data_IF_871072854049
#
_entry.id   IF_871072854049
#
_cell.length_a   1.000
_cell.length_b   1.000
_cell.length_c   1.000
_cell.angle_alpha   90.00
_cell.angle_beta   90.00
_cell.angle_gamma   90.00
#
_symmetry.space_group_name_H-M   'P 1'
#
loop_
_entity.id
_entity.type
_entity.pdbx_description
1 polymer ?
#
# COMPACT_ATOMS: atom_id res chain seq x y z
N UNK A 1 42.93 -42.72 1.64
CA UNK A 1 41.72 -43.69 2.03
C UNK A 1 40.58 -42.87 1.95
N UNK A 2 39.40 -43.03 0.86
CA UNK A 2 38.55 -42.48 0.01
C UNK A 2 37.11 -42.31 1.15
N UNK A 3 36.55 -41.45 1.66
CA UNK A 3 34.98 -41.83 0.84
C UNK A 3 34.33 -40.55 0.68
N UNK A 4 34.45 -40.39 -0.72
CA UNK A 4 33.43 -39.55 -1.56
C UNK A 4 31.72 -39.55 -1.20
N UNK A 5 30.94 -39.08 -0.56
CA UNK A 5 29.87 -39.04 -0.95
C UNK A 5 29.12 -38.20 -1.58
N UNK A 6 28.76 -39.05 -2.11
CA UNK A 6 27.69 -38.61 -3.91
C UNK A 6 26.42 -37.94 -3.13
N UNK A 7 26.16 -36.68 -3.56
CA UNK A 7 24.67 -36.30 -3.26
C UNK A 7 24.02 -36.51 -4.72
N UNK A 8 22.96 -37.56 -4.78
CA UNK A 8 21.63 -37.69 -5.41
C UNK A 8 20.78 -35.86 -6.14
N UNK A 9 20.95 -35.71 -7.20
CA UNK A 9 19.71 -34.37 -7.30
C UNK A 9 18.64 -35.47 -7.84
N UNK A 10 17.55 -34.79 -7.48
CA UNK A 10 16.55 -35.57 -7.83
C UNK A 10 15.44 -35.03 -8.99
N UNK A 11 16.16 -34.37 -9.90
CA UNK A 11 15.39 -33.70 -10.96
C UNK A 11 13.91 -34.24 -11.21
N UNK A 12 13.02 -32.98 -11.08
CA UNK A 12 11.29 -33.16 -10.89
C UNK A 12 11.07 -32.71 -12.36
N UNK A 13 10.61 -33.09 -13.61
CA UNK A 13 10.03 -32.61 -14.52
C UNK A 13 8.69 -32.10 -14.47
N UNK A 14 8.49 -31.20 -14.15
CA UNK A 14 7.05 -30.71 -14.47
C UNK A 14 6.72 -30.80 -15.73
N UNK A 15 5.70 -31.53 -16.21
CA UNK A 15 4.80 -31.13 -17.89
C UNK A 15 3.87 -30.73 -17.56
N UNK A 16 3.93 -29.10 -18.13
CA UNK A 16 2.72 -28.60 -18.37
C UNK A 16 1.68 -29.11 -19.59
N UNK A 17 0.82 -29.57 -19.52
CA UNK A 17 -0.08 -30.06 -20.34
C UNK A 17 -1.22 -29.05 -20.68
N UNK A 18 -0.50 -28.51 -22.14
CA UNK A 18 -1.29 -27.23 -22.70
C UNK A 18 -2.71 -28.16 -23.61
N UNK A 19 -3.78 -27.15 -22.59
CA UNK A 19 -5.13 -27.16 -22.99
C UNK A 19 -5.47 -26.72 -23.77
N UNK A 20 -5.77 -26.90 -25.00
CA UNK A 20 -6.57 -25.98 -26.46
C UNK A 20 -7.81 -26.38 -25.94
N UNK A 21 -8.64 -25.30 -25.39
CA UNK A 21 -10.11 -25.57 -25.79
C UNK A 21 -10.35 -24.76 -26.74
N UNK A 22 -10.71 -25.39 -28.00
CA UNK A 22 -11.43 -24.60 -29.38
C UNK A 22 -13.22 -24.59 -28.91
N UNK A 23 -13.71 -23.88 -28.18
CA UNK A 23 -14.74 -23.33 -28.73
C UNK A 23 -15.09 -23.38 -29.64
N UNK A 24 -16.22 -24.19 -30.22
CA UNK A 24 -16.95 -23.56 -31.21
C UNK A 24 -17.71 -22.31 -31.23
N UNK A 25 -17.67 -21.66 -32.40
CA UNK A 25 -18.70 -20.35 -32.39
C UNK A 25 -20.17 -21.37 -33.01
N UNK A 26 -20.78 -21.08 -32.51
CA UNK A 26 -22.66 -21.02 -33.11
C UNK A 26 -23.02 -19.99 -32.06
N UNK A 27 -24.09 -19.29 -33.57
CA UNK A 27 -25.48 -18.78 -33.72
C UNK A 27 -25.52 -17.48 -33.19
N UNK A 28 -25.99 -16.41 -34.18
CA UNK A 28 -26.09 -15.44 -33.74
C UNK A 28 -27.60 -15.40 -33.51
N UNK A 29 -27.89 -14.61 -32.21
CA UNK A 29 -29.51 -14.23 -31.06
C UNK A 29 -29.42 -13.32 -31.52
N UNK A 30 -29.85 -12.42 -31.88
CA UNK A 30 -30.68 -10.49 -31.65
C UNK A 30 -31.05 -10.84 -30.44
N UNK A 31 -30.19 -10.36 -29.23
CA UNK A 31 -31.08 -9.54 -28.19
C UNK A 31 -30.79 -8.17 -27.92
N UNK A 32 -31.48 -7.69 -27.40
CA UNK A 32 -32.23 -6.60 -27.60
C UNK A 32 -31.51 -6.05 -26.44
N UNK A 33 -30.44 -4.88 -26.98
CA UNK A 33 -29.73 -4.20 -26.22
C UNK A 33 -30.26 -3.77 -24.86
N UNK A 34 -29.80 -4.26 -23.03
CA UNK A 34 -30.34 -3.87 -21.92
C UNK A 34 -29.72 -1.82 -21.87
N UNK A 35 -31.34 -1.50 -22.16
CA UNK A 35 -31.28 0.36 -21.84
C UNK A 35 -30.46 0.40 -20.57
N UNK A 36 -28.93 0.40 -20.36
CA UNK A 36 -28.25 1.12 -19.47
C UNK A 36 -29.22 2.51 -19.19
N UNK A 37 -30.13 2.94 -18.18
CA UNK A 37 -29.75 3.99 -17.47
C UNK A 37 -28.33 4.52 -16.67
N UNK A 38 -28.03 5.50 -17.14
CA UNK A 38 -26.87 5.98 -16.82
C UNK A 38 -27.10 6.64 -15.69
N UNK A 39 -26.80 5.76 -14.75
CA UNK A 39 -27.15 6.21 -13.40
C UNK A 39 -26.08 7.28 -13.31
N UNK A 40 -26.12 8.23 -13.14
CA UNK A 40 -25.01 9.31 -12.99
C UNK A 40 -24.35 8.85 -11.54
N UNK A 41 -24.09 8.58 -11.11
CA UNK A 41 -23.22 8.22 -9.98
C UNK A 41 -22.23 9.17 -9.59
N UNK A 42 -22.40 10.56 -9.31
CA UNK A 42 -21.48 11.30 -8.17
C UNK A 42 -20.25 10.59 -8.03
N UNK A 43 -19.34 10.55 -8.46
CA UNK A 43 -17.88 10.13 -7.86
C UNK A 43 -17.81 10.69 -6.85
N UNK A 44 -17.81 10.46 -5.66
CA UNK A 44 -17.63 11.05 -4.26
C UNK A 44 -16.39 11.65 -4.47
N UNK A 45 -16.27 13.10 -4.18
CA UNK A 45 -15.18 14.22 -4.21
C UNK A 45 -14.27 13.64 -2.97
N UNK A 46 -13.03 12.77 -3.83
CA UNK A 46 -12.10 12.26 -2.67
C UNK A 46 -11.47 13.51 -1.95
N UNK A 47 -11.75 13.26 -0.63
CA UNK A 47 -11.43 14.53 0.16
C UNK A 47 -9.69 14.13 0.14
N UNK A 48 -8.53 14.88 -0.02
CA UNK A 48 -7.04 14.29 0.35
C UNK A 48 -6.60 15.29 1.03
N UNK A 49 -5.81 14.97 2.47
CA UNK A 49 -5.44 15.45 3.23
C UNK A 49 -3.39 15.60 2.86
N UNK A 50 -2.93 16.39 3.64
CA UNK A 50 -1.50 16.40 2.91
C UNK A 50 -0.73 17.11 4.84
N UNK A 51 0.32 15.82 5.37
CA UNK A 51 1.29 16.46 6.40
C UNK A 51 2.35 16.47 5.99
N UNK A 52 3.35 17.51 6.20
CA UNK A 52 4.66 17.41 6.11
C UNK A 52 5.73 17.23 7.17
N UNK A 53 6.51 16.67 7.41
CA UNK A 53 7.27 16.05 7.92
C UNK A 53 8.57 16.48 8.31
N UNK A 54 9.19 16.93 9.50
CA UNK A 54 11.01 17.09 9.27
C UNK A 54 11.30 16.07 10.50
N UNK A 55 12.19 15.11 10.50
CA UNK A 55 13.18 14.15 11.36
C UNK A 55 14.78 15.13 12.14
N UNK A 56 14.77 14.35 12.95
CA UNK A 56 15.64 14.81 13.45
C UNK A 56 17.88 15.11 13.14
N UNK A 57 17.39 14.16 11.61
CA UNK A 57 18.40 14.28 10.75
C UNK A 57 18.69 15.46 9.33
N UNK A 58 17.89 15.92 9.67
CA UNK A 58 17.29 17.23 8.58
C UNK A 58 16.33 16.55 7.60
N UNK A 59 16.38 15.40 7.53
CA UNK A 59 15.52 14.56 6.39
C UNK A 59 13.88 15.30 6.50
N UNK A 60 13.64 15.27 5.22
CA UNK A 60 12.12 15.74 4.90
C UNK A 60 11.02 14.85 3.86
N UNK A 61 10.04 14.67 4.38
CA UNK A 61 8.81 13.73 3.60
C UNK A 61 8.00 14.48 3.58
N UNK A 62 6.69 13.84 3.15
CA UNK A 62 5.18 14.41 2.60
C UNK A 62 4.30 13.48 3.03
N UNK A 63 3.37 13.08 3.33
CA UNK A 63 2.52 12.38 3.68
C UNK A 63 1.17 12.94 2.88
N UNK A 64 0.78 12.19 1.61
CA UNK A 64 -0.49 12.68 1.50
C UNK A 64 -1.64 10.89 1.91
N UNK A 65 -2.98 11.27 2.04
CA UNK A 65 -3.64 10.25 2.59
C UNK A 65 -5.02 10.83 2.52
N UNK A 66 -5.51 10.25 1.87
CA UNK A 66 -7.51 10.06 0.90
C UNK A 66 -8.56 9.73 1.94
N UNK A 67 -9.36 10.28 2.40
CA UNK A 67 -10.66 10.28 3.03
C UNK A 67 -11.66 10.22 2.57
N UNK A 68 -12.18 8.73 2.95
CA UNK A 68 -13.78 8.40 2.59
C UNK A 68 -15.04 9.40 3.46
N UNK A 69 -14.74 10.12 4.60
CA UNK A 69 -15.21 11.11 5.30
C UNK A 69 -14.88 11.20 6.42
N UNK A 70 -14.59 12.41 7.01
CA UNK A 70 -14.07 13.31 8.02
C UNK A 70 -12.78 13.85 7.88
N UNK A 71 -12.40 15.36 7.81
CA UNK A 71 -10.80 16.34 8.10
C UNK A 71 -10.66 15.67 9.78
N UNK A 72 -9.21 15.40 9.95
CA UNK A 72 -9.31 15.85 11.46
C UNK A 72 -8.61 17.46 11.54
N UNK A 73 -8.71 17.78 12.68
CA UNK A 73 -8.59 18.99 13.14
C UNK A 73 -6.92 19.69 12.82
N UNK A 74 -6.90 20.47 12.58
CA UNK A 74 -5.22 21.33 12.90
C UNK A 74 -4.71 20.68 13.85
N UNK A 75 -3.15 20.16 13.51
CA UNK A 75 -2.09 20.34 14.65
C UNK A 75 -1.82 18.64 15.28
N UNK A 76 -2.74 17.67 14.84
CA UNK A 76 -2.42 16.68 15.23
C UNK A 76 -1.82 15.48 14.27
N UNK A 77 -1.14 14.64 14.39
CA UNK A 77 -0.84 13.55 13.78
C UNK A 77 -2.08 12.60 14.00
N UNK A 78 -3.60 12.70 13.46
CA UNK A 78 -4.80 12.20 13.17
C UNK A 78 -4.87 10.91 11.75
N UNK A 79 -4.22 9.93 11.77
CA UNK A 79 -4.67 9.54 10.35
C UNK A 79 -5.62 8.32 10.36
N UNK A 80 -7.03 8.97 9.85
CA UNK A 80 -8.36 8.24 10.28
C UNK A 80 -7.58 6.64 9.89
N UNK A 81 -8.75 5.87 11.19
CA UNK A 81 -9.01 4.10 10.11
C UNK A 81 -9.35 3.83 9.02
N UNK A 82 -10.05 4.78 8.54
CA UNK A 82 -11.27 4.51 7.18
C UNK A 82 -10.49 5.51 6.18
N UNK A 83 -8.93 4.90 6.07
CA UNK A 83 -8.73 5.94 4.98
C UNK A 83 -8.35 4.51 3.20
N UNK A 84 -8.62 5.04 1.85
CA UNK A 84 -8.28 4.31 1.11
C UNK A 84 -7.28 3.89 0.78
N UNK A 85 -6.14 5.44 1.05
CA UNK A 85 -4.76 4.48 0.92
C UNK A 85 -3.89 5.85 1.40
N UNK A 86 -2.87 5.60 1.26
CA UNK A 86 -1.47 6.85 1.94
C UNK A 86 -0.31 6.86 1.02
N UNK A 87 -0.04 7.70 0.58
CA UNK A 87 1.36 7.84 -0.41
C UNK A 87 2.64 8.86 0.34
N UNK A 88 3.41 7.78 0.68
CA UNK A 88 5.08 9.05 1.12
C UNK A 88 5.58 8.88 0.06
N UNK A 89 5.86 10.44 -0.04
CA UNK A 89 6.75 11.03 -1.10
C UNK A 89 7.92 11.87 -0.57
N UNK A 90 9.04 11.16 -0.65
CA UNK A 90 10.68 11.19 -0.05
C UNK A 90 11.11 12.65 -1.02
N UNK A 91 12.02 13.37 -0.05
CA UNK A 91 12.77 14.72 -0.54
C UNK A 91 13.34 13.98 -1.94
N UNK A 92 13.82 13.05 -2.38
CA UNK A 92 14.67 12.38 -3.64
C UNK A 92 13.27 12.69 -4.85
N UNK A 93 12.33 12.49 -4.27
CA UNK A 93 11.37 12.07 -5.75
C UNK A 93 10.28 10.60 -5.35
N UNK A 94 10.54 10.30 -5.10
CA UNK A 94 10.24 8.46 -4.51
C UNK A 94 8.64 9.15 -4.16
N UNK A 95 8.63 8.13 -4.11
CA UNK A 95 6.77 7.92 -3.89
C UNK A 95 6.33 6.30 -3.50
N UNK A 96 5.89 6.25 -2.27
CA UNK A 96 5.46 4.69 -1.70
C UNK A 96 4.34 4.51 -1.35
N UNK A 97 3.06 4.26 -2.10
CA UNK A 97 1.62 3.60 -1.57
C UNK A 97 1.85 2.85 -0.35
N UNK A 98 1.33 3.39 0.59
CA UNK A 98 0.77 2.26 2.02
C UNK A 98 -0.53 2.11 1.96
N UNK A 99 -0.76 0.66 2.62
CA UNK A 99 -1.77 0.00 3.14
C UNK A 99 -1.76 0.12 4.36
N UNK A 100 -2.61 0.30 5.19
CA UNK A 100 -3.27 0.28 6.37
C UNK A 100 -3.04 -1.45 6.68
N UNK A 101 -1.67 -1.43 7.68
CA UNK A 101 -1.85 -2.41 8.21
C UNK A 101 -2.07 -3.35 9.98
N UNK A 102 -1.63 -1.86 10.93
CA UNK A 102 -2.00 -2.33 12.15
C UNK A 102 -2.46 -1.35 13.08
N UNK A 103 -2.84 -1.67 14.13
CA UNK A 103 -3.05 -0.38 15.37
C UNK A 103 -2.63 -1.15 16.28
N UNK A 104 -1.58 -0.50 17.25
CA UNK A 104 -1.32 -1.15 18.65
C UNK A 104 -1.30 -0.59 19.95
N UNK A 105 -0.92 -0.53 20.83
CA UNK A 105 -1.04 -0.02 22.07
C UNK A 105 -1.92 0.80 22.44
N UNK A 106 -3.17 0.26 22.27
CA UNK A 106 -4.77 1.36 22.53
C UNK A 106 -4.92 1.73 21.68
N UNK A 107 -4.56 1.82 20.53
CA UNK A 107 -4.97 2.78 19.86
C UNK A 107 -4.21 3.98 19.45
N UNK A 108 -2.61 4.07 20.05
CA UNK A 108 -1.43 5.04 19.69
C UNK A 108 -0.72 4.80 18.76
N UNK A 109 -0.58 3.64 18.33
CA UNK A 109 0.09 3.51 17.50
C UNK A 109 -0.12 2.82 16.06
N UNK A 110 -0.06 3.57 14.91
CA UNK A 110 -0.74 3.09 13.88
C UNK A 110 0.69 2.65 12.79
N UNK A 111 0.57 1.67 12.23
CA UNK A 111 1.35 1.17 11.22
C UNK A 111 0.66 0.74 9.42
N UNK A 112 1.60 1.56 8.97
CA UNK A 112 1.41 1.33 7.16
C UNK A 112 2.01 0.43 6.66
N UNK A 113 2.25 -0.23 5.53
CA UNK A 113 3.19 -1.52 4.90
C UNK A 113 2.68 -1.05 3.27
N UNK A 114 4.20 -0.61 2.66
CA UNK A 114 3.54 -0.70 1.16
C UNK A 114 3.26 -2.64 0.79
N UNK A 115 2.96 -2.59 -0.09
CA UNK A 115 3.10 -4.37 -1.26
C UNK A 115 3.83 -5.03 -0.36
N UNK A 116 5.16 -4.19 -0.96
CA UNK A 116 6.50 -5.59 -1.04
C UNK A 116 6.91 -5.63 1.06
N UNK A 117 6.15 -4.94 1.64
CA UNK A 117 6.63 -5.51 3.49
C UNK A 117 7.78 -4.52 3.29
N UNK A 118 8.70 -4.03 2.96
CA UNK A 118 9.87 -3.14 2.66
C UNK A 118 9.91 -1.74 3.27
N UNK A 119 8.55 -1.36 3.32
CA UNK A 119 8.29 0.38 3.56
C UNK A 119 7.65 0.17 5.13
N UNK A 120 7.72 0.07 5.71
CA UNK A 120 7.05 0.58 7.18
C UNK A 120 7.25 2.23 7.34
N UNK A 121 5.66 3.08 7.41
CA UNK A 121 5.48 3.78 7.83
C UNK A 121 4.67 3.54 9.32
N UNK A 122 5.28 4.43 10.64
CA UNK A 122 4.71 4.37 11.61
C UNK A 122 4.55 5.75 12.76
N UNK A 123 3.15 6.07 13.33
CA UNK A 123 3.12 7.07 14.05
C UNK A 123 3.18 6.45 15.08
N UNK A 124 2.99 7.93 15.99
CA UNK A 124 2.71 7.29 17.54
C UNK A 124 2.49 9.05 18.21
N UNK A 125 1.24 9.08 18.37
CA UNK A 125 0.90 10.55 19.03
C UNK A 125 1.32 11.81 18.08
N UNK A 126 2.12 12.27 18.50
CA UNK A 126 2.90 13.45 18.14
C UNK A 126 4.25 13.38 17.35
N UNK A 127 4.76 11.61 16.88
CA UNK A 127 5.92 11.39 16.25
C UNK A 127 5.32 10.50 14.97
N UNK A 128 6.97 10.72 14.37
CA UNK A 128 6.67 9.42 12.90
C UNK A 128 8.26 8.89 12.82
N UNK A 129 7.72 7.62 12.27
CA UNK A 129 9.01 6.94 11.60
C UNK A 129 9.03 6.18 10.62
N UNK A 130 9.92 5.70 9.45
CA UNK A 130 9.75 5.08 8.60
C UNK A 130 11.21 4.22 8.35
N UNK A 131 10.51 2.81 8.47
CA UNK A 131 12.00 1.90 8.25
C UNK A 131 11.79 1.53 6.66
N UNK A 132 13.38 1.31 5.98
CA UNK A 132 13.44 0.53 5.11
C UNK A 132 13.93 -0.38 5.40
N UNK A 133 13.68 -1.51 4.51
CA UNK A 133 14.09 -2.96 4.71
C UNK A 133 14.45 -3.39 6.27
N UNK A 134 13.64 -3.09 7.59
CA UNK A 134 14.00 -3.50 8.63
C UNK A 134 14.27 -2.52 9.10
N UNK A 135 15.29 -1.21 8.72
CA UNK A 135 16.55 -0.22 8.84
C UNK A 135 15.79 1.09 9.25
N UNK A 136 15.45 1.35 10.36
CA UNK A 136 15.05 2.58 10.62
C UNK A 136 15.54 3.87 9.47
N UNK A 137 15.24 4.18 8.86
CA UNK A 137 15.74 5.49 7.80
C UNK A 137 14.88 7.00 7.99
N UNK A 138 14.36 7.07 8.72
CA UNK A 138 13.50 8.20 9.36
C UNK A 138 13.03 7.97 11.09
N UNK A 139 13.28 9.12 11.40
CA UNK A 139 13.48 8.51 12.96
C UNK A 139 12.97 10.35 13.67
N UNK A 140 12.28 10.03 14.71
CA UNK A 140 11.83 11.02 15.67
C UNK A 140 11.22 12.03 14.27
N UNK A 141 10.45 11.86 13.76
CA UNK A 141 9.71 13.03 12.97
C UNK A 141 8.17 13.41 12.97
N UNK A 142 8.35 14.90 13.09
CA UNK A 142 7.06 15.81 13.56
C UNK A 142 6.39 16.09 12.43
N UNK A 143 5.64 16.78 12.52
CA UNK A 143 4.86 17.13 11.60
C UNK A 143 5.09 19.35 11.53
N UNK A 144 5.52 19.36 10.32
CA UNK A 144 5.81 20.94 9.90
C UNK A 144 4.69 21.47 9.15
N UNK A 145 4.17 22.84 9.34
CA UNK A 145 3.47 23.45 9.00
C UNK A 145 4.40 23.88 7.73
#
# INVERSE_FOLDING_TARGET
MNKSTGILITTIVLAFGAYLLSTKSDDISNQPEPSYTETNESIPEENSSKLNFQCDDGKKFSLEYFQVSNSPGPGEIYIPNSITGLDLKFSNGSMERLSFSKVSNGGRINQYLNQDSTVLFQTDIDKAFIKQNGIVTYNNCVVVE
#
